data_IF_055981159386
#
_entry.id   IF_055981159386
#
_cell.length_a   1.000
_cell.length_b   1.000
_cell.length_c   1.000
_cell.angle_alpha   90.00
_cell.angle_beta   90.00
_cell.angle_gamma   90.00
#
_symmetry.space_group_name_H-M   'P 1'
#
loop_
_entity.id
_entity.type
_entity.pdbx_description
1 polymer ?
#
# COMPACT_ATOMS: atom_id res chain seq x y z
N UNK A 1 30.13 -15.38 -38.20
CA UNK A 1 30.01 -15.55 -37.00
C UNK A 1 28.98 -14.43 -37.02
N UNK A 2 27.63 -14.67 -37.95
CA UNK A 2 26.63 -14.04 -37.62
C UNK A 2 25.67 -13.98 -36.49
N UNK A 3 25.69 -13.39 -35.57
CA UNK A 3 24.50 -13.07 -34.96
C UNK A 3 23.19 -12.98 -35.24
N UNK A 4 21.51 -13.80 -34.70
CA UNK A 4 20.56 -13.72 -35.38
C UNK A 4 20.24 -12.19 -34.76
N UNK A 5 19.72 -11.16 -35.55
CA UNK A 5 19.06 -9.97 -34.78
C UNK A 5 18.07 -10.28 -33.74
N UNK A 6 17.27 -11.52 -34.28
CA UNK A 6 16.03 -11.72 -33.18
C UNK A 6 16.38 -11.63 -31.94
N UNK A 7 17.29 -12.42 -31.78
CA UNK A 7 18.01 -13.05 -30.42
C UNK A 7 18.54 -11.78 -29.86
N UNK A 8 19.49 -10.75 -30.29
CA UNK A 8 19.95 -9.68 -29.77
C UNK A 8 19.02 -8.50 -28.99
N UNK A 9 17.97 -8.14 -29.87
CA UNK A 9 16.70 -7.57 -29.47
C UNK A 9 15.94 -8.00 -27.92
N UNK A 10 15.82 -9.16 -28.00
CA UNK A 10 15.49 -10.17 -26.69
C UNK A 10 16.35 -10.43 -25.65
N UNK A 11 17.52 -9.92 -25.83
CA UNK A 11 18.38 -9.69 -24.41
C UNK A 11 18.06 -8.07 -24.13
N UNK A 12 18.22 -7.44 -25.09
CA UNK A 12 18.08 -6.10 -24.58
C UNK A 12 17.70 -5.85 -23.12
N UNK A 13 16.24 -6.24 -22.67
CA UNK A 13 15.26 -6.01 -21.82
C UNK A 13 16.10 -6.55 -20.17
N UNK A 14 16.92 -8.07 -20.68
CA UNK A 14 17.48 -8.47 -19.50
C UNK A 14 19.06 -7.96 -19.19
N UNK A 15 19.81 -7.38 -20.19
CA UNK A 15 21.01 -6.20 -20.17
C UNK A 15 20.06 -5.36 -18.84
N UNK A 16 18.97 -4.53 -19.37
CA UNK A 16 18.59 -3.75 -18.53
C UNK A 16 17.84 -3.86 -17.44
N UNK A 17 17.69 -4.66 -17.22
CA UNK A 17 17.10 -5.37 -15.55
C UNK A 17 18.53 -5.90 -15.25
N UNK A 18 19.36 -6.56 -15.31
CA UNK A 18 20.45 -7.22 -14.89
C UNK A 18 21.48 -5.89 -14.16
N UNK A 19 21.52 -4.55 -15.28
CA UNK A 19 22.10 -3.60 -15.45
C UNK A 19 21.59 -2.52 -13.89
N UNK A 20 19.90 -2.16 -14.20
CA UNK A 20 19.58 -1.95 -12.90
C UNK A 20 19.68 -2.48 -11.73
N UNK A 21 19.91 -3.66 -11.66
CA UNK A 21 20.02 -4.23 -10.22
C UNK A 21 18.44 -4.66 -9.71
N UNK A 22 17.69 -5.24 -10.97
CA UNK A 22 16.29 -5.61 -10.77
C UNK A 22 16.24 -7.24 -11.34
N UNK A 23 17.00 -7.58 -11.92
CA UNK A 23 17.47 -9.22 -12.32
C UNK A 23 18.76 -9.81 -12.85
N UNK A 24 18.64 -10.82 -12.53
CA UNK A 24 19.88 -11.61 -12.87
C UNK A 24 20.07 -11.84 -14.61
N UNK A 25 21.03 -12.10 -15.06
CA UNK A 25 21.18 -12.95 -16.78
C UNK A 25 20.91 -14.21 -16.80
N UNK A 26 20.02 -14.94 -17.66
CA UNK A 26 19.57 -16.06 -17.26
C UNK A 26 21.56 -16.50 -18.06
N UNK A 27 21.96 -17.88 -17.83
CA UNK A 27 22.74 -18.51 -18.12
C UNK A 27 22.75 -18.48 -19.53
N UNK A 28 22.12 -18.76 -20.28
CA UNK A 28 22.18 -18.62 -21.89
C UNK A 28 22.17 -17.16 -22.51
N UNK A 29 21.67 -16.11 -22.00
CA UNK A 29 22.07 -14.75 -22.21
C UNK A 29 23.47 -14.21 -21.78
N UNK A 30 23.76 -14.99 -20.91
CA UNK A 30 25.51 -14.64 -20.13
C UNK A 30 26.14 -14.81 -21.36
N UNK A 31 25.92 -16.38 -21.75
CA UNK A 31 26.95 -16.95 -22.86
C UNK A 31 26.85 -16.36 -24.20
N UNK A 32 25.71 -15.87 -24.68
CA UNK A 32 25.62 -14.88 -25.87
C UNK A 32 26.41 -13.78 -25.71
N UNK A 33 26.23 -12.88 -24.67
CA UNK A 33 26.91 -11.20 -24.28
C UNK A 33 28.24 -11.75 -24.66
N UNK A 34 28.65 -12.48 -23.73
CA UNK A 34 30.53 -12.93 -24.16
C UNK A 34 30.79 -13.11 -25.37
N UNK A 35 29.94 -13.78 -26.66
CA UNK A 35 30.40 -13.73 -27.87
C UNK A 35 29.33 -12.70 -29.04
N UNK A 36 29.06 -12.12 -28.76
CA UNK A 36 28.08 -10.92 -29.32
C UNK A 36 28.63 -9.81 -29.03
N UNK A 37 29.71 -8.91 -29.77
CA UNK A 37 30.10 -7.42 -29.33
C UNK A 37 28.64 -6.40 -29.53
N UNK A 38 27.69 -6.61 -29.91
CA UNK A 38 26.79 -5.79 -29.90
C UNK A 38 26.14 -5.81 -28.77
N UNK A 39 26.11 -6.75 -28.67
CA UNK A 39 25.13 -7.00 -27.17
C UNK A 39 26.29 -6.57 -25.98
N UNK A 40 27.27 -6.86 -26.14
CA UNK A 40 28.90 -6.68 -25.33
C UNK A 40 28.86 -4.40 -24.99
N UNK A 41 28.45 -4.55 -26.20
CA UNK A 41 28.52 -2.78 -26.46
C UNK A 41 27.27 -2.34 -25.58
N UNK A 42 25.86 -3.30 -26.08
CA UNK A 42 25.01 -2.63 -24.88
C UNK A 42 24.63 -2.87 -23.57
N UNK A 43 25.22 -4.12 -22.91
CA UNK A 43 25.34 -4.09 -21.83
C UNK A 43 26.44 -3.32 -21.13
N UNK A 44 27.38 -2.76 -21.82
CA UNK A 44 28.24 -1.74 -21.53
C UNK A 44 27.49 -0.06 -21.25
N UNK A 45 26.90 0.06 -21.86
CA UNK A 45 26.09 1.00 -22.49
C UNK A 45 25.17 1.34 -21.04
N UNK A 46 24.33 0.09 -20.89
CA UNK A 46 23.33 0.20 -19.58
C UNK A 46 24.13 0.04 -18.75
N UNK A 47 25.30 -0.26 -18.11
CA UNK A 47 26.19 -0.32 -17.11
C UNK A 47 26.76 1.39 -16.63
N UNK A 48 26.76 1.95 -17.85
CA UNK A 48 27.28 3.28 -17.69
C UNK A 48 26.44 4.23 -17.56
N UNK A 49 24.62 4.04 -17.88
CA UNK A 49 23.67 4.62 -17.98
C UNK A 49 23.04 4.48 -16.45
N UNK A 50 23.14 3.49 -15.82
CA UNK A 50 22.99 2.67 -14.49
C UNK A 50 24.08 3.38 -13.59
N UNK A 51 25.16 3.35 -13.93
CA UNK A 51 26.26 4.43 -12.50
C UNK A 51 25.89 5.84 -12.98
N UNK A 52 25.84 6.42 -14.47
CA UNK A 52 24.83 7.58 -14.00
C UNK A 52 23.85 7.89 -13.34
N UNK A 53 22.91 7.07 -13.00
CA UNK A 53 21.69 6.95 -12.38
C UNK A 53 21.84 7.41 -11.13
N UNK A 54 22.77 6.40 -10.57
CA UNK A 54 23.59 6.43 -8.93
C UNK A 54 23.91 7.58 -8.42
N UNK A 55 24.79 8.22 -9.36
CA UNK A 55 25.88 9.07 -9.40
C UNK A 55 24.66 10.57 -8.54
N UNK A 56 23.50 10.03 -9.72
CA UNK A 56 22.40 11.20 -9.39
C UNK A 56 21.33 11.26 -8.07
N UNK A 57 21.61 9.70 -8.31
CA UNK A 57 20.97 9.39 -6.95
C UNK A 57 21.49 9.90 -5.53
N UNK A 58 22.46 10.07 -4.97
CA UNK A 58 23.65 10.91 -4.13
C UNK A 58 23.30 12.39 -4.58
N UNK A 59 22.47 13.59 -5.23
CA UNK A 59 22.03 14.92 -5.16
C UNK A 59 20.81 15.01 -4.51
N UNK A 60 21.13 14.70 -2.93
CA UNK A 60 19.91 15.33 -2.70
C UNK A 60 19.53 16.80 -2.60
N UNK A 61 18.35 16.77 -2.95
CA UNK A 61 17.09 17.72 -3.27
C UNK A 61 16.66 18.07 -1.81
N UNK A 62 16.97 19.28 -1.12
CA UNK A 62 16.40 19.62 0.19
C UNK A 62 14.42 19.26 -0.16
N UNK A 63 14.29 19.11 1.24
CA UNK A 63 12.96 18.68 1.34
C UNK A 63 12.50 20.11 1.15
N UNK A 64 10.87 20.46 0.78
CA UNK A 64 10.65 21.65 0.69
C UNK A 64 10.31 22.11 2.48
N UNK A 65 10.33 23.20 3.11
CA UNK A 65 9.83 23.18 4.39
C UNK A 65 8.47 22.97 4.98
N UNK A 66 8.51 22.58 5.62
CA UNK A 66 6.81 22.42 6.07
C UNK A 66 6.27 20.98 5.68
N UNK A 67 7.72 20.25 4.89
CA UNK A 67 6.90 19.17 3.85
C UNK A 67 6.72 17.68 5.30
N UNK A 68 7.70 18.01 6.31
CA UNK A 68 7.66 16.96 7.93
C UNK A 68 5.88 17.60 7.75
N UNK A 69 5.60 18.76 8.62
CA UNK A 69 4.39 18.80 9.09
C UNK A 69 3.51 18.49 8.36
N UNK A 70 3.25 18.71 6.67
CA UNK A 70 2.41 18.52 5.40
C UNK A 70 2.41 17.04 5.68
N UNK A 71 3.24 15.82 5.80
CA UNK A 71 3.22 14.43 5.86
C UNK A 71 2.45 13.99 7.25
N UNK A 72 2.87 14.47 8.01
CA UNK A 72 2.69 14.57 9.46
C UNK A 72 0.40 14.57 9.67
N UNK A 73 0.53 15.58 9.27
CA UNK A 73 -1.05 16.13 9.00
C UNK A 73 -2.03 15.38 8.24
N UNK A 74 -1.28 14.69 6.84
CA UNK A 74 -2.17 14.04 5.96
C UNK A 74 -2.19 12.96 6.77
N UNK A 75 -1.28 12.24 7.47
CA UNK A 75 -1.40 11.27 8.01
C UNK A 75 -2.55 10.74 9.40
N UNK A 76 -2.32 11.69 10.13
CA UNK A 76 -3.31 12.02 11.26
C UNK A 76 -4.56 12.69 10.56
N UNK A 77 -4.89 12.73 9.58
CA UNK A 77 -6.08 12.79 8.82
C UNK A 77 -6.69 11.79 8.39
N UNK A 78 -5.98 10.68 7.90
CA UNK A 78 -6.02 9.40 7.48
C UNK A 78 -5.76 8.47 8.34
N UNK A 79 -5.41 8.39 9.59
CA UNK A 79 -5.39 7.67 10.73
C UNK A 79 -7.38 8.13 11.60
N UNK A 80 -7.53 9.12 11.30
CA UNK A 80 -8.82 9.86 12.02
C UNK A 80 -9.74 9.12 11.34
N UNK A 81 -9.63 9.21 9.70
CA UNK A 81 -10.35 8.95 8.75
C UNK A 81 -10.88 7.21 8.95
N UNK A 82 -9.47 6.31 9.18
CA UNK A 82 -9.86 5.19 9.59
C UNK A 82 -10.07 4.60 10.69
N UNK A 83 -9.97 5.45 11.78
CA UNK A 83 -10.53 5.07 13.15
C UNK A 83 -12.35 5.46 12.91
N UNK A 84 -12.40 6.32 12.28
CA UNK A 84 -14.28 6.81 12.05
C UNK A 84 -14.53 5.59 11.29
N UNK A 85 -13.98 5.15 10.18
CA UNK A 85 -14.80 4.39 9.69
C UNK A 85 -14.83 2.58 10.20
N UNK A 86 -13.69 2.55 11.16
CA UNK A 86 -13.80 0.71 11.75
C UNK A 86 -15.20 1.32 12.76
N UNK A 87 -15.13 2.52 13.13
CA UNK A 87 -15.85 3.01 14.17
C UNK A 87 -17.56 2.57 13.75
N UNK A 88 -17.97 3.00 12.58
CA UNK A 88 -19.00 3.01 11.63
C UNK A 88 -19.18 1.66 11.35
N UNK A 89 -18.22 0.91 11.13
CA UNK A 89 -18.48 -0.76 10.75
C UNK A 89 -18.61 -1.21 11.88
N UNK A 90 -18.60 -0.90 12.79
CA UNK A 90 -18.47 -2.01 14.07
C UNK A 90 -19.50 -1.04 15.42
N UNK A 91 -20.39 -0.34 14.72
CA UNK A 91 -21.19 0.15 15.55
C UNK A 91 -22.28 -0.27 16.30
N UNK A 92 -22.26 -1.22 16.03
CA UNK A 92 -23.40 -2.42 16.30
C UNK A 92 -22.55 -3.18 17.54
N UNK A 93 -21.64 -2.97 17.40
CA UNK A 93 -20.96 -4.27 18.82
C UNK A 93 -20.60 -3.03 19.65
N UNK A 94 -20.12 -1.66 19.42
CA UNK A 94 -20.37 -1.11 20.01
C UNK A 94 -21.45 -0.44 21.13
N UNK A 95 -22.45 -0.12 20.08
CA UNK A 95 -23.84 0.09 20.89
C UNK A 95 -24.05 -1.21 21.46
N UNK A 96 -24.06 -2.11 21.31
CA UNK A 96 -24.64 -3.88 21.96
C UNK A 96 -24.66 -3.54 23.12
N UNK A 97 -23.24 -2.93 24.14
CA UNK A 97 -22.51 -3.13 25.24
C UNK A 97 -23.56 -2.39 26.17
N UNK A 98 -24.13 -1.44 25.35
CA UNK A 98 -24.68 -0.29 26.51
C UNK A 98 -26.17 -0.66 26.51
N UNK A 99 -27.04 -1.77 25.68
CA UNK A 99 -28.30 -1.94 26.01
C UNK A 99 -28.18 -3.10 27.29
N UNK A 100 -26.87 -3.40 27.26
CA UNK A 100 -27.43 -4.37 28.84
C UNK A 100 -27.33 -3.47 30.51
N UNK A 101 -27.22 -2.12 30.35
CA UNK A 101 -27.28 -0.94 31.71
C UNK A 101 -28.49 -0.51 32.04
N UNK A 102 -29.24 0.09 30.72
CA UNK A 102 -30.77 0.81 31.08
C UNK A 102 -32.14 0.44 31.35
N UNK A 103 -31.94 -0.81 31.10
CA UNK A 103 -33.60 -1.91 31.21
C UNK A 103 -33.84 -1.86 32.68
N UNK A 104 -33.35 -0.68 33.64
CA UNK A 104 -33.84 -0.74 35.30
C UNK A 104 -35.00 -0.05 35.88
N UNK A 105 -34.94 1.12 35.41
CA UNK A 105 -36.36 1.93 35.80
C UNK A 105 -37.74 2.38 35.44
N UNK A 106 -37.45 2.57 34.49
CA UNK A 106 -38.51 3.09 33.38
C UNK A 106 -40.60 2.01 33.54
N UNK A 107 -39.40 0.77 32.86
CA UNK A 107 -40.29 -0.14 32.91
C UNK A 107 -41.64 -0.82 34.20
N UNK A 108 -40.91 -0.46 34.85
CA UNK A 108 -41.76 -0.38 35.96
C UNK A 108 -42.44 0.24 36.81
N UNK A 109 -43.21 1.41 36.42
CA UNK A 109 -44.48 2.49 36.14
C UNK A 109 -45.54 2.19 35.36
N UNK A 110 -44.74 1.08 34.05
CA UNK A 110 -46.02 0.98 33.03
C UNK A 110 -46.35 -0.17 33.72
N UNK A 111 -46.16 -1.25 33.62
CA UNK A 111 -46.57 -2.67 34.41
C UNK A 111 -47.90 -1.74 35.39
N UNK A 112 -47.18 -1.48 36.39
CA UNK A 112 -48.33 -1.25 38.02
C UNK A 112 -49.82 -0.46 37.47
N UNK A 113 -49.59 0.16 36.50
CA UNK A 113 -50.92 0.90 36.04
C UNK A 113 -51.99 0.52 35.41
N UNK A 114 -51.44 -0.91 35.06
CA UNK A 114 -51.86 -1.22 33.87
C UNK A 114 -53.07 -2.27 34.46
N UNK A 115 -52.29 -3.23 35.95
CA UNK A 115 -53.39 -3.54 36.84
C UNK A 115 -54.20 -3.25 37.62
N UNK A 116 -54.05 -1.52 37.92
CA UNK A 116 -55.20 -0.81 38.57
C UNK A 116 -56.58 -0.44 37.55
N UNK A 117 -56.01 -0.71 36.03
CA UNK A 117 -57.40 -0.36 35.18
C UNK A 117 -58.33 -1.59 35.04
N UNK A 118 -57.81 -2.74 35.21
CA UNK A 118 -58.84 -3.68 34.82
C UNK A 118 -59.55 -3.92 36.13
N UNK A 119 -59.66 -3.75 37.42
CA UNK A 119 -60.20 -4.16 38.43
C UNK A 119 -61.50 -2.94 38.76
N UNK A 120 -62.12 -2.51 37.83
CA UNK A 120 -62.60 -1.52 37.72
C UNK A 120 -64.38 -1.59 37.07
N UNK A 121 -64.00 -2.72 35.90
CA UNK A 121 -65.41 -3.28 35.35
C UNK A 121 -66.32 -4.41 36.37
N UNK A 122 -66.98 -4.28 37.54
CA UNK A 122 -68.24 -4.62 38.06
C UNK A 122 -69.50 -4.03 37.95
#
# INVERSE_FOLDING_TARGET
MRSDPTSCERVADELAAAAGGTGVLAPSVRRHVDRCLRCQAVAAQHRKLARALHDLAGDELPAPPGLEDDVLLALDELDRAGVLDHLRHHRAAYLGGLAAGVASVAGAIVLARSRRAVGRVA
#
